data_IF_324221688599
#
_entry.id   IF_324221688599
#
_cell.length_a   1.000
_cell.length_b   1.000
_cell.length_c   1.000
_cell.angle_alpha   90.00
_cell.angle_beta   90.00
_cell.angle_gamma   90.00
#
_symmetry.space_group_name_H-M   'P 1'
#
loop_
_entity.id
_entity.type
_entity.pdbx_description
1 polymer ?
#
# COMPACT_ATOMS: atom_id res chain seq x y z
N UNK A 1 24.39 -0.60 29.45
CA UNK A 1 22.53 -1.37 30.12
C UNK A 1 21.59 -0.44 29.03
N UNK A 2 20.70 -0.80 28.31
CA UNK A 2 19.95 -1.05 27.37
C UNK A 2 18.73 -0.09 27.39
N UNK A 3 18.45 1.13 27.01
CA UNK A 3 17.57 2.01 27.14
C UNK A 3 16.17 1.90 27.35
N UNK A 4 15.51 1.80 27.77
CA UNK A 4 14.39 1.64 28.28
C UNK A 4 13.68 1.65 26.90
N UNK A 5 13.55 2.35 26.01
CA UNK A 5 13.19 1.89 24.40
C UNK A 5 13.62 0.78 24.21
N UNK A 6 15.21 0.23 24.15
CA UNK A 6 15.73 -0.54 23.80
C UNK A 6 15.08 -2.05 23.73
N UNK A 7 14.23 -1.80 25.37
CA UNK A 7 14.16 -3.17 26.40
C UNK A 7 12.73 -3.20 25.63
N UNK A 8 11.97 -2.21 25.56
CA UNK A 8 9.95 -2.45 24.66
C UNK A 8 10.42 -2.43 23.16
N UNK A 9 11.71 -1.93 22.54
CA UNK A 9 11.72 -2.34 21.26
C UNK A 9 11.60 -4.14 21.09
N UNK A 10 12.18 -4.73 21.97
CA UNK A 10 12.18 -6.33 21.99
C UNK A 10 10.74 -7.21 22.26
N UNK A 11 10.23 -6.36 23.17
CA UNK A 11 8.92 -6.98 23.48
C UNK A 11 7.95 -6.47 23.24
N UNK A 12 7.34 -5.80 23.16
CA UNK A 12 6.59 -4.73 22.05
C UNK A 12 7.12 -3.56 20.76
N UNK A 13 7.48 -3.83 19.55
CA UNK A 13 8.07 -3.23 18.62
C UNK A 13 6.77 -1.90 18.62
N UNK A 14 4.98 -2.15 18.44
CA UNK A 14 4.13 -1.43 18.68
C UNK A 14 4.22 -0.53 19.74
N UNK A 15 4.70 -0.29 20.74
CA UNK A 15 5.01 0.50 22.14
C UNK A 15 6.22 1.67 21.59
N UNK A 16 7.11 1.45 20.62
CA UNK A 16 8.12 2.37 20.41
C UNK A 16 7.72 3.55 19.24
N UNK A 17 8.05 4.61 20.09
CA UNK A 17 7.93 5.92 19.88
C UNK A 17 6.60 5.91 19.97
N UNK A 18 5.68 5.25 20.54
CA UNK A 18 4.16 5.52 21.13
C UNK A 18 3.79 7.06 20.70
N UNK A 19 4.61 7.91 21.43
CA UNK A 19 4.47 9.37 21.59
C UNK A 19 4.08 9.97 20.46
N UNK A 20 4.83 9.65 19.11
CA UNK A 20 5.02 10.17 17.93
C UNK A 20 3.69 9.54 16.90
N UNK A 21 3.05 8.49 17.30
CA UNK A 21 1.54 7.59 16.56
C UNK A 21 0.74 8.46 16.21
N UNK A 22 -0.12 9.00 14.98
CA UNK A 22 -0.68 9.40 14.99
C UNK A 22 -1.91 8.39 14.76
N UNK A 23 -3.25 8.62 14.25
CA UNK A 23 -4.40 8.11 14.12
C UNK A 23 -4.28 6.72 13.40
N UNK A 24 -3.71 6.99 12.36
CA UNK A 24 -3.13 5.70 11.42
C UNK A 24 -2.31 5.35 11.83
N UNK A 25 -1.48 5.56 12.19
CA UNK A 25 -0.33 4.36 12.68
C UNK A 25 -0.76 3.62 13.99
N UNK A 26 -2.06 3.94 14.43
CA UNK A 26 -2.59 3.48 15.93
C UNK A 26 -3.63 2.33 15.53
N UNK A 27 -4.15 2.59 14.01
CA UNK A 27 -5.16 1.73 13.54
C UNK A 27 -4.29 0.57 13.06
N UNK A 28 -3.03 1.00 11.97
CA UNK A 28 -1.88 -0.32 11.65
C UNK A 28 -1.55 -1.17 13.03
N UNK A 29 -0.95 -0.49 13.87
CA UNK A 29 -0.32 -1.49 14.92
C UNK A 29 -2.14 -2.25 15.76
N UNK A 30 -2.72 -1.67 16.07
CA UNK A 30 -4.22 -2.66 15.98
C UNK A 30 -4.01 -3.59 14.93
N UNK A 31 -4.60 -3.42 13.93
CA UNK A 31 -5.04 -4.43 13.13
C UNK A 31 -3.48 -5.23 12.89
N UNK A 32 -2.60 -4.72 13.33
CA UNK A 32 -1.17 -6.03 12.97
C UNK A 32 -1.29 -6.88 14.98
N UNK A 33 -1.82 -6.16 15.41
CA UNK A 33 -1.78 -7.40 17.05
C UNK A 33 -3.13 -7.72 16.81
N UNK A 34 -3.86 -7.65 16.17
CA UNK A 34 -4.54 -8.74 15.32
C UNK A 34 -4.37 -9.95 15.18
N UNK A 35 -3.47 -9.47 13.63
CA UNK A 35 -2.86 -10.14 12.99
C UNK A 35 -2.00 -10.95 13.20
N UNK A 36 -0.98 -10.65 14.24
CA UNK A 36 -0.02 -11.78 14.80
C UNK A 36 -0.50 -13.37 15.63
N UNK A 37 -1.96 -12.91 16.04
CA UNK A 37 -2.84 -14.23 16.52
C UNK A 37 -2.35 -15.53 15.38
N UNK A 38 -2.40 -14.85 13.67
CA UNK A 38 -2.66 -15.66 12.56
C UNK A 38 -1.05 -16.97 12.55
N UNK A 39 -0.02 -16.23 13.53
CA UNK A 39 1.11 -16.97 13.73
C UNK A 39 1.31 -17.91 14.62
N UNK A 40 0.59 -18.45 15.43
CA UNK A 40 -0.05 -19.17 16.83
C UNK A 40 -0.64 -20.22 15.71
N UNK A 41 -1.68 -20.01 15.03
CA UNK A 41 -2.77 -20.59 14.07
C UNK A 41 -2.11 -20.93 13.08
N UNK A 42 -0.99 -20.66 12.26
CA UNK A 42 -0.10 -21.13 11.25
C UNK A 42 0.32 -22.70 11.80
N UNK A 43 1.27 -21.99 12.69
CA UNK A 43 2.17 -23.26 13.72
C UNK A 43 1.21 -24.60 14.36
N UNK A 44 -0.06 -23.95 14.66
CA UNK A 44 -0.54 -25.52 14.74
C UNK A 44 -1.22 -25.82 13.84
N UNK A 45 -1.47 -25.64 12.64
CA UNK A 45 -1.94 -25.89 11.06
C UNK A 45 -0.73 -26.93 10.56
N UNK A 46 0.51 -26.06 10.96
CA UNK A 46 1.69 -26.50 10.14
C UNK A 46 1.97 -28.37 10.99
N UNK A 47 1.79 -28.02 12.22
CA UNK A 47 1.79 -29.15 13.26
C UNK A 47 1.44 -30.26 13.11
N UNK A 48 0.02 -29.86 12.58
CA UNK A 48 -1.26 -30.89 12.48
C UNK A 48 -0.86 -31.44 11.01
N UNK A 49 -0.47 -30.81 10.03
CA UNK A 49 -0.18 -31.71 8.93
C UNK A 49 0.90 -32.37 9.23
N UNK A 50 1.82 -32.03 9.28
CA UNK A 50 3.21 -32.85 10.12
C UNK A 50 3.15 -34.33 10.33
N UNK A 51 1.84 -34.24 11.53
CA UNK A 51 2.04 -35.30 12.13
C UNK A 51 0.59 -36.02 11.03
N UNK A 52 -0.30 -35.33 10.16
CA UNK A 52 -1.51 -36.14 9.59
C UNK A 52 -0.06 -37.14 8.43
N UNK A 53 0.41 -36.25 7.90
CA UNK A 53 1.89 -36.74 6.52
C UNK A 53 2.30 -37.79 7.19
N UNK A 54 2.85 -37.62 8.48
CA UNK A 54 3.74 -38.72 8.97
C UNK A 54 2.73 -40.05 9.50
N UNK A 55 1.46 -39.82 9.69
CA UNK A 55 0.48 -41.10 9.91
C UNK A 55 -0.34 -41.46 8.35
N UNK A 56 0.46 -41.03 7.50
CA UNK A 56 -0.22 -41.97 6.14
C UNK A 56 -1.24 -40.62 5.14
N UNK A 57 -1.83 -39.61 5.98
CA UNK A 57 -2.86 -38.86 5.90
C UNK A 57 -2.98 -37.28 5.18
N UNK A 58 -1.89 -37.56 4.03
CA UNK A 58 -1.67 -35.98 3.55
C UNK A 58 -3.01 -35.37 3.14
N UNK A 59 -3.08 -34.08 3.75
CA UNK A 59 -4.56 -33.38 3.80
C UNK A 59 -4.18 -32.02 2.63
N UNK A 60 -4.35 -32.19 1.29
CA UNK A 60 -4.13 -30.65 0.41
C UNK A 60 -4.67 -29.45 1.03
N UNK A 61 -5.80 -29.30 1.12
CA UNK A 61 -6.81 -28.00 1.73
C UNK A 61 -5.95 -27.72 2.93
N UNK A 62 -5.34 -28.05 3.89
CA UNK A 62 -4.51 -27.82 4.89
C UNK A 62 -2.96 -27.10 4.26
N UNK A 63 -2.67 -27.84 3.43
CA UNK A 63 -1.24 -27.13 2.70
C UNK A 63 -1.63 -25.98 2.20
N UNK A 64 -3.04 -25.70 1.32
CA UNK A 64 -3.55 -24.61 1.09
C UNK A 64 -3.90 -23.43 2.07
N UNK A 65 -4.60 -23.88 3.66
CA UNK A 65 -4.86 -23.01 4.41
C UNK A 65 -3.66 -22.18 4.95
N UNK A 66 -2.27 -23.33 4.97
CA UNK A 66 -0.92 -22.77 5.53
C UNK A 66 -0.28 -21.67 4.61
N UNK A 67 -0.50 -21.63 3.14
CA UNK A 67 -0.04 -20.76 2.45
C UNK A 67 -1.16 -19.33 2.41
N UNK A 68 -2.59 -19.29 2.68
CA UNK A 68 -3.30 -18.06 2.75
C UNK A 68 -3.21 -17.86 4.43
N UNK A 69 -3.02 -18.20 5.12
CA UNK A 69 -2.58 -17.79 7.02
C UNK A 69 -1.25 -17.23 6.65
N UNK A 70 -0.10 -18.15 6.56
CA UNK A 70 1.04 -16.95 6.20
C UNK A 70 0.93 -16.06 5.08
N UNK A 71 0.05 -15.97 3.94
CA UNK A 71 0.08 -14.89 3.09
C UNK A 71 -0.71 -13.89 3.97
N UNK A 72 -1.22 -13.51 4.57
CA UNK A 72 -2.51 -12.49 5.07
C UNK A 72 -1.92 -12.12 6.01
N UNK A 73 -0.93 -12.99 6.89
CA UNK A 73 0.15 -12.46 7.96
C UNK A 73 0.96 -11.72 7.71
N UNK A 74 1.69 -11.74 6.38
CA UNK A 74 2.63 -11.41 5.97
C UNK A 74 2.49 -10.05 5.55
N UNK A 75 1.24 -10.11 4.53
CA UNK A 75 0.90 -8.67 4.07
C UNK A 75 0.65 -7.67 5.36
N UNK A 76 -0.17 -8.23 6.26
CA UNK A 76 -0.57 -7.00 7.80
C UNK A 76 0.77 -7.38 8.08
N UNK A 77 1.58 -7.95 8.52
CA UNK A 77 3.24 -7.30 8.96
C UNK A 77 3.97 -6.37 8.16
N UNK A 78 4.05 -6.54 7.06
CA UNK A 78 4.06 -5.00 5.95
C UNK A 78 3.77 -4.03 6.70
N UNK A 79 2.21 -3.83 6.81
CA UNK A 79 2.36 -2.88 6.96
C UNK A 79 2.63 -2.25 8.43
N UNK A 80 2.25 -3.39 9.48
CA UNK A 80 2.55 -3.04 10.49
C UNK A 80 4.24 -2.72 10.77
N UNK A 81 5.29 -3.25 10.22
CA UNK A 81 6.61 -2.82 9.60
C UNK A 81 6.84 -1.46 9.52
N UNK A 82 6.38 -1.05 8.87
CA UNK A 82 5.87 0.28 8.07
C UNK A 82 5.88 1.55 9.05
N UNK A 83 4.93 1.05 9.82
CA UNK A 83 4.50 1.93 11.39
C UNK A 83 5.57 2.05 12.07
N UNK A 84 6.01 0.61 12.34
CA UNK A 84 7.27 0.56 13.81
C UNK A 84 8.41 0.58 13.23
N UNK A 85 8.80 0.61 12.21
CA UNK A 85 10.65 0.71 11.51
C UNK A 85 10.91 -0.32 11.64
N UNK A 86 10.19 -1.22 11.30
CA UNK A 86 11.36 -2.73 11.68
C UNK A 86 11.66 -3.40 10.77
N UNK A 87 11.89 -2.79 9.31
CA UNK A 87 12.55 -3.25 8.05
C UNK A 87 13.70 -3.21 8.57
N UNK A 88 13.93 -4.43 7.65
CA UNK A 88 15.86 -4.27 7.67
C UNK A 88 16.26 -3.24 6.74
N UNK A 89 17.15 -2.26 7.24
CA UNK A 89 17.77 -1.16 7.10
C UNK A 89 19.20 -1.30 6.67
N UNK A 90 20.02 -0.95 5.85
CA UNK A 90 21.24 -0.91 5.80
C UNK A 90 21.88 -0.08 6.29
N UNK A 91 22.37 -0.50 7.50
CA UNK A 91 22.31 0.96 9.10
C UNK A 91 23.95 1.04 8.27
N UNK A 92 24.81 0.91 8.05
CA UNK A 92 25.94 1.33 7.63
C UNK A 92 26.20 2.00 7.23
N UNK A 93 25.62 3.09 6.37
CA UNK A 93 25.37 4.33 5.85
C UNK A 93 25.01 5.52 6.12
N UNK A 94 24.04 5.14 7.03
CA UNK A 94 23.02 5.29 8.06
C UNK A 94 23.15 6.67 9.32
N UNK A 95 24.17 5.43 9.82
CA UNK A 95 24.57 5.69 11.38
C UNK A 95 25.74 7.01 11.25
N UNK A 96 25.92 7.27 10.47
CA UNK A 96 26.80 8.37 10.12
C UNK A 96 25.86 9.82 9.57
N UNK A 97 24.86 9.63 9.35
CA UNK A 97 24.06 10.84 8.81
C UNK A 97 23.35 11.71 10.28
N UNK A 98 23.34 12.90 9.79
CA UNK A 98 22.46 13.88 11.05
C UNK A 98 21.11 13.33 10.60
N UNK A 99 20.68 13.80 12.32
CA UNK A 99 18.99 13.22 12.23
C UNK A 99 17.91 13.88 10.73
N UNK A 100 18.32 15.40 10.91
CA UNK A 100 17.64 15.65 9.41
C UNK A 100 18.11 15.11 8.15
N UNK A 101 19.02 14.40 7.42
CA UNK A 101 19.55 13.87 6.43
C UNK A 101 19.08 12.46 6.64
N UNK A 102 19.16 11.90 7.93
CA UNK A 102 18.42 10.54 7.93
C UNK A 102 16.96 10.85 7.63
N UNK A 103 15.93 11.97 8.16
CA UNK A 103 14.72 11.99 7.91
C UNK A 103 14.73 12.52 6.24
N UNK A 104 15.28 13.33 5.75
CA UNK A 104 14.70 13.64 4.24
C UNK A 104 15.17 12.34 3.51
N UNK A 105 15.68 11.16 3.94
CA UNK A 105 16.73 10.40 2.62
C UNK A 105 14.80 9.48 3.35
N UNK A 106 14.42 8.94 4.45
CA UNK A 106 13.35 8.32 4.70
C UNK A 106 12.07 8.56 4.11
N UNK A 107 11.88 10.51 4.11
CA UNK A 107 10.70 11.15 3.16
C UNK A 107 10.93 11.08 1.81
N UNK A 108 11.78 10.78 1.26
CA UNK A 108 12.23 10.32 -0.16
C UNK A 108 11.80 8.78 -0.27
N UNK A 109 12.54 7.51 0.27
CA UNK A 109 12.48 6.46 -0.10
C UNK A 109 10.97 6.08 0.37
N UNK A 110 10.13 6.74 1.63
CA UNK A 110 8.54 6.63 1.16
C UNK A 110 8.06 7.00 0.24
N UNK A 111 8.14 8.52 0.36
CA UNK A 111 6.96 9.65 -0.64
C UNK A 111 7.84 9.03 -2.18
N UNK A 112 8.45 9.08 -2.74
CA UNK A 112 8.93 8.69 -3.99
C UNK A 112 9.47 7.48 -4.45
N UNK A 113 9.24 6.33 -3.79
CA UNK A 113 9.43 4.98 -4.20
C UNK A 113 8.61 4.11 -3.50
N UNK A 114 8.75 4.18 -2.30
CA UNK A 114 7.42 3.14 -1.86
C UNK A 114 5.66 2.65 -1.70
N UNK A 115 5.77 4.67 -1.68
CA UNK A 115 4.19 4.54 -1.27
C UNK A 115 3.83 4.91 -3.07
N UNK A 116 4.40 5.16 -4.29
CA UNK A 116 4.08 4.78 -5.57
C UNK A 116 3.82 3.56 -6.03
N UNK A 117 4.73 2.52 -5.27
CA UNK A 117 4.70 1.23 -5.65
C UNK A 117 3.73 0.45 -5.28
N UNK A 118 3.43 0.95 -4.13
CA UNK A 118 1.81 0.49 -3.29
C UNK A 118 0.82 0.66 -3.85
N UNK A 119 0.44 2.05 -4.48
CA UNK A 119 -0.53 2.53 -5.61
C UNK A 119 -0.21 1.95 -6.29
N UNK A 120 0.78 1.63 -6.93
CA UNK A 120 1.04 1.01 -8.44
C UNK A 120 0.88 -0.98 -8.37
N UNK A 121 0.89 -1.15 -7.52
CA UNK A 121 0.60 -2.92 -7.08
C UNK A 121 -0.58 -3.14 -6.77
N UNK A 122 -1.51 -1.89 -6.08
CA UNK A 122 -2.78 -1.77 -5.61
C UNK A 122 -3.50 -1.98 -7.20
N UNK A 123 -3.24 -1.18 -7.81
CA UNK A 123 -4.24 -0.48 -9.14
C UNK A 123 -4.10 -1.77 -10.41
N UNK A 124 -2.53 -2.32 -10.16
CA UNK A 124 -2.52 -3.64 -11.13
C UNK A 124 -3.31 -4.94 -10.90
N UNK A 125 -3.28 -4.99 -9.17
CA UNK A 125 -3.68 -6.41 -8.68
C UNK A 125 -4.90 -6.14 -8.85
N UNK A 126 -6.11 -5.08 -8.78
CA UNK A 126 -7.33 -5.08 -8.62
C UNK A 126 -7.93 -5.74 -9.67
N UNK A 127 -7.47 -5.52 -11.21
CA UNK A 127 -8.19 -6.27 -12.05
C UNK A 127 -8.01 -7.91 -11.94
N UNK A 128 -6.97 -7.79 -11.95
CA UNK A 128 -7.02 -9.42 -11.51
C UNK A 128 -7.40 -10.32 -10.20
N UNK A 129 -7.31 -9.80 -9.30
CA UNK A 129 -8.38 -9.89 -7.86
C UNK A 129 -9.98 -10.24 -8.63
N UNK A 130 -10.77 -8.85 -9.28
CA UNK A 130 -11.95 -9.00 -10.22
C UNK A 130 -11.93 -10.50 -11.10
N UNK A 131 -11.27 -10.52 -11.51
CA UNK A 131 -11.38 -11.93 -13.12
C UNK A 131 -10.98 -13.01 -12.09
N UNK A 132 -10.24 -13.06 -11.18
CA UNK A 132 -10.37 -14.46 -9.78
C UNK A 132 -11.61 -14.76 -9.25
N UNK A 133 -12.43 -13.42 -8.75
CA UNK A 133 -13.70 -14.15 -8.33
C UNK A 133 -14.46 -14.42 -9.46
N UNK A 134 -14.70 -13.55 -10.38
CA UNK A 134 -15.61 -14.06 -11.53
C UNK A 134 -15.29 -15.42 -11.95
N UNK A 135 -14.01 -16.10 -12.56
CA UNK A 135 -13.50 -17.19 -12.44
C UNK A 135 -14.07 -18.13 -11.49
N UNK A 136 -14.74 -17.94 -10.29
CA UNK A 136 -14.41 -18.74 -9.21
C UNK A 136 -13.67 -19.22 -8.86
N UNK A 137 -11.50 -18.98 -9.07
CA UNK A 137 -10.90 -19.28 -8.94
C UNK A 137 -10.36 -20.32 -7.57
N UNK A 138 -10.22 -21.45 -7.69
CA UNK A 138 -10.28 -22.34 -6.73
C UNK A 138 -8.49 -23.25 -6.86
N UNK A 139 -8.06 -23.83 -5.65
CA UNK A 139 -6.91 -24.52 -5.66
C UNK A 139 -6.84 -25.40 -6.83
N UNK A 140 -5.24 -25.74 -7.30
CA UNK A 140 -5.25 -26.80 -8.59
C UNK A 140 -5.14 -28.44 -8.04
N UNK A 141 -5.41 -28.53 -6.53
CA UNK A 141 -4.92 -29.53 -5.92
C UNK A 141 -6.36 -30.53 -5.61
N UNK A 142 -6.73 -31.73 -5.99
CA UNK A 142 -7.81 -32.30 -6.33
C UNK A 142 -9.08 -32.38 -4.67
N UNK A 143 -8.10 -32.26 -3.60
CA UNK A 143 -8.59 -31.69 -2.26
C UNK A 143 -8.46 -31.15 -1.55
N UNK A 144 -8.17 -29.55 -2.43
CA UNK A 144 -7.37 -28.29 -2.34
C UNK A 144 -8.64 -27.42 -1.66
N UNK A 145 -8.10 -25.91 -1.39
CA UNK A 145 -8.78 -25.02 -1.03
C UNK A 145 -9.87 -24.41 -2.43
N UNK A 146 -11.23 -24.36 -2.49
CA UNK A 146 -11.91 -23.42 -2.90
C UNK A 146 -12.08 -21.97 -2.43
N UNK A 147 -12.21 -21.30 -3.79
CA UNK A 147 -12.00 -19.78 -3.73
C UNK A 147 -10.82 -18.91 -2.92
N UNK A 148 -9.68 -19.55 -4.47
CA UNK A 148 -8.31 -19.01 -3.96
C UNK A 148 -8.84 -17.22 -4.36
N UNK A 149 -9.54 -17.14 -4.59
CA UNK A 149 -9.66 -15.35 -4.82
C UNK A 149 -9.84 -14.50 -4.40
N UNK A 150 -10.57 -15.06 -2.43
CA UNK A 150 -9.99 -14.80 -1.25
C UNK A 150 -8.79 -13.72 -1.11
N UNK A 151 -7.78 -14.87 -0.96
CA UNK A 151 -6.08 -14.57 -1.21
C UNK A 151 -5.94 -12.89 -1.87
N UNK A 152 -6.66 -13.26 -2.93
CA UNK A 152 -6.47 -11.62 -3.79
C UNK A 152 -6.58 -10.74 -3.62
N UNK A 153 -8.23 -11.03 -3.14
CA UNK A 153 -8.74 -9.48 -2.71
C UNK A 153 -8.28 -9.00 -1.34
N UNK A 154 -7.66 -9.94 -0.45
CA UNK A 154 -7.26 -9.61 1.05
C UNK A 154 -5.68 -9.17 0.38
N UNK A 155 -4.92 -9.49 -0.40
CA UNK A 155 -3.73 -8.87 -1.16
C UNK A 155 -3.92 -7.38 -1.36
N UNK A 156 -5.16 -7.09 -2.25
CA UNK A 156 -5.36 -5.71 -2.62
C UNK A 156 -5.95 -4.72 -1.11
N UNK A 157 -6.61 -5.37 -0.11
CA UNK A 157 -6.68 -4.43 0.92
C UNK A 157 -5.72 -4.49 1.81
N UNK A 158 -4.40 -5.19 1.78
CA UNK A 158 -3.33 -5.20 2.29
C UNK A 158 -2.20 -4.07 1.34
N UNK A 159 -2.81 -4.21 0.36
CA UNK A 159 -2.15 -2.40 0.17
C UNK A 159 -2.43 -1.76 0.41
N UNK A 160 -3.64 -1.39 0.38
CA UNK A 160 -4.08 -0.06 1.49
C UNK A 160 -3.81 -0.31 2.50
N UNK A 161 -4.06 -1.12 3.14
CA UNK A 161 -3.36 -0.96 5.12
C UNK A 161 -1.91 -0.65 4.62
N UNK A 162 -0.93 -0.85 4.04
CA UNK A 162 0.26 -0.44 3.34
C UNK A 162 0.17 0.93 3.22
N UNK A 163 -0.67 1.12 2.23
CA UNK A 163 -0.64 2.74 2.31
C UNK A 163 -1.34 3.60 2.84
N UNK A 164 -1.82 3.47 3.87
CA UNK A 164 -2.09 3.70 5.19
C UNK A 164 -0.74 3.47 5.81
N UNK A 165 0.19 3.02 6.04
CA UNK A 165 1.03 2.83 6.88
C UNK A 165 2.01 3.83 6.43
N UNK A 166 2.34 4.17 4.97
CA UNK A 166 3.27 5.28 4.11
C UNK A 166 2.52 6.16 4.79
N UNK A 167 1.49 7.01 4.41
CA UNK A 167 0.63 8.00 4.59
C UNK A 167 1.29 8.97 5.69
N UNK A 168 0.64 7.42 6.95
CA UNK A 168 0.98 7.93 8.14
C UNK A 168 2.48 8.17 8.34
N UNK A 169 3.31 7.47 7.94
CA UNK A 169 4.91 7.74 8.61
C UNK A 169 5.47 8.63 7.79
N UNK A 170 5.00 9.22 6.49
CA UNK A 170 4.90 10.51 6.19
C UNK A 170 4.66 11.74 6.43
N UNK A 171 3.44 11.95 7.31
CA UNK A 171 2.52 12.90 8.12
C UNK A 171 3.77 13.06 9.01
N UNK A 172 4.37 12.26 9.42
CA UNK A 172 5.55 11.83 10.93
C UNK A 172 6.61 12.19 10.57
N UNK A 173 7.59 11.87 9.35
CA UNK A 173 8.30 12.31 9.26
C UNK A 173 8.46 13.77 8.68
N UNK A 174 7.22 14.19 7.86
CA UNK A 174 7.46 15.46 8.08
C UNK A 174 7.72 16.45 8.85
N UNK A 175 6.89 16.30 9.93
CA UNK A 175 6.49 16.49 11.48
C UNK A 175 7.66 17.40 12.24
N UNK A 176 8.45 15.52 12.24
CA UNK A 176 9.74 15.88 12.61
C UNK A 176 10.68 17.31 11.70
N UNK A 177 10.84 17.42 10.45
CA UNK A 177 11.29 18.66 9.68
C UNK A 177 10.95 19.68 9.99
N UNK A 178 9.54 19.79 10.06
CA UNK A 178 8.29 21.38 9.78
C UNK A 178 7.20 21.04 10.16
N UNK A 179 6.18 22.19 9.98
CA UNK A 179 4.78 22.51 9.95
C UNK A 179 4.17 21.11 8.87
N UNK A 180 3.22 20.01 9.64
CA UNK A 180 2.97 19.35 8.72
C UNK A 180 1.94 20.09 7.63
N UNK A 181 1.84 20.78 6.45
CA UNK A 181 1.05 21.23 5.58
C UNK A 181 0.81 20.50 4.78
N UNK A 182 -0.27 20.49 3.68
CA UNK A 182 -0.77 19.58 2.73
C UNK A 182 0.33 20.11 1.41
N UNK A 183 0.39 21.43 0.90
CA UNK A 183 1.96 21.20 -0.14
C UNK A 183 2.50 20.89 0.30
N UNK A 184 3.38 20.25 1.36
CA UNK A 184 5.04 19.16 2.27
C UNK A 184 4.65 18.34 1.73
N UNK A 185 2.81 17.70 1.86
CA UNK A 185 2.60 16.01 1.73
C UNK A 185 2.69 16.13 0.28
N UNK A 186 2.32 16.58 0.18
CA UNK A 186 1.76 16.50 -2.17
C UNK A 186 3.81 16.82 -2.43
N UNK A 187 4.38 17.38 -2.19
CA UNK A 187 5.86 17.64 -2.32
C UNK A 187 6.62 16.55 -2.28
N UNK A 188 6.67 15.97 -1.33
CA UNK A 188 7.33 14.93 -0.48
C UNK A 188 6.84 13.31 -1.09
N UNK A 189 6.14 13.76 -1.72
CA UNK A 189 5.11 12.57 -2.20
C UNK A 189 4.27 12.33 -3.21
N UNK A 190 5.59 13.16 -4.05
CA UNK A 190 4.96 14.36 -5.74
C UNK A 190 4.82 12.70 -6.45
N UNK A 191 5.70 11.78 -7.18
CA UNK A 191 5.35 10.66 -7.66
C UNK A 191 3.85 9.78 -7.07
N UNK A 192 3.52 9.44 -5.92
CA UNK A 192 2.93 9.07 -5.46
C UNK A 192 1.88 9.79 -5.66
N UNK A 193 1.43 11.20 -5.36
CA UNK A 193 0.37 11.83 -6.04
C UNK A 193 -0.27 12.32 -7.52
N UNK A 194 0.80 12.09 -7.97
CA UNK A 194 0.84 12.23 -9.35
C UNK A 194 0.61 10.72 -10.35
N UNK A 195 0.59 9.88 -9.48
CA UNK A 195 0.33 8.50 -10.26
C UNK A 195 -1.62 8.07 -9.42
N UNK A 196 -1.35 8.78 -8.21
CA UNK A 196 -2.85 8.59 -7.76
C UNK A 196 -3.97 9.04 -8.14
N UNK A 197 -3.62 10.62 -8.75
CA UNK A 197 -4.25 11.31 -9.79
C UNK A 197 -4.59 11.02 -10.96
N UNK A 198 -3.73 10.62 -11.64
CA UNK A 198 -3.67 9.79 -12.67
C UNK A 198 -4.80 8.42 -12.72
N UNK A 199 -4.75 7.84 -11.76
CA UNK A 199 -5.09 7.02 -11.60
C UNK A 199 -6.97 6.80 -11.56
N UNK A 200 -7.32 8.28 -10.30
CA UNK A 200 -8.26 8.96 -10.48
C UNK A 200 -8.66 9.16 -11.75
N UNK A 201 -8.24 10.29 -12.50
CA UNK A 201 -8.71 10.72 -13.54
C UNK A 201 -9.08 9.42 -14.56
N UNK A 202 -8.00 8.20 -14.51
CA UNK A 202 -8.29 7.40 -16.04
C UNK A 202 -9.74 6.24 -15.18
N UNK A 203 -10.33 6.08 -14.05
CA UNK A 203 -11.42 5.23 -13.49
C UNK A 203 -12.62 6.24 -13.64
N UNK A 204 -12.47 7.58 -13.63
CA UNK A 204 -13.41 8.42 -13.52
C UNK A 204 -14.00 8.49 -14.92
N UNK A 205 -12.74 8.60 -15.71
CA UNK A 205 -12.90 8.84 -17.04
C UNK A 205 -13.65 7.20 -17.86
N UNK A 206 -13.04 6.44 -17.56
CA UNK A 206 -13.92 5.07 -17.48
C UNK A 206 -15.03 4.94 -17.15
N UNK A 207 -15.59 5.06 -15.98
CA UNK A 207 -16.72 4.90 -15.38
C UNK A 207 -17.72 6.39 -16.13
N UNK A 208 -17.44 7.57 -16.38
CA UNK A 208 -18.08 8.62 -16.92
C UNK A 208 -18.49 8.12 -18.52
N UNK A 209 -17.68 7.34 -18.94
CA UNK A 209 -17.65 6.68 -20.71
C UNK A 209 -18.58 5.68 -20.66
N UNK A 210 -18.57 4.63 -19.69
CA UNK A 210 -19.40 3.66 -19.62
C UNK A 210 -20.90 3.98 -18.90
N UNK A 211 -21.38 4.97 -18.56
CA UNK A 211 -22.35 5.58 -17.86
C UNK A 211 -23.03 6.34 -19.18
N UNK A 212 -21.95 6.98 -20.72
CA UNK A 212 -22.69 8.11 -21.30
C UNK A 212 -22.68 6.83 -22.59
N UNK A 213 -22.25 6.00 -22.67
CA UNK A 213 -21.94 5.05 -24.09
C UNK A 213 -23.18 4.16 -24.59
N UNK A 214 -23.43 4.55 -25.18
CA UNK A 214 -24.53 3.38 -26.06
C UNK A 214 -24.75 2.25 -25.06
N UNK A 215 -26.32 1.69 -25.34
CA UNK A 215 -26.34 0.67 -24.89
C UNK A 215 -25.59 -0.47 -25.38
N UNK A 216 -25.88 -0.38 -26.65
CA UNK A 216 -24.58 -1.71 -27.54
C UNK A 216 -23.17 -1.87 -27.80
N UNK A 217 -22.78 -0.53 -27.02
CA UNK A 217 -21.08 -0.50 -26.82
C UNK A 217 -20.63 -1.52 -26.45
N UNK A 218 -19.58 -1.74 -27.12
CA UNK A 218 -18.66 -2.81 -26.21
C UNK A 218 -17.76 -2.50 -25.75
N UNK A 219 -16.79 -2.91 -24.36
CA UNK A 219 -16.03 -2.84 -23.41
C UNK A 219 -15.22 -2.27 -24.30
N UNK A 220 -14.65 -2.54 -25.30
CA UNK A 220 -13.71 -2.16 -26.36
C UNK A 220 -13.70 -0.78 -27.05
N UNK A 221 -14.89 -0.73 -27.30
CA UNK A 221 -14.89 0.40 -27.81
C UNK A 221 -15.18 1.99 -27.06
N UNK A 222 -15.10 1.60 -25.31
CA UNK A 222 -15.07 2.63 -24.79
C UNK A 222 -13.44 2.99 -25.05
N UNK A 223 -12.59 1.47 -24.27
CA UNK A 223 -11.30 2.23 -24.34
C UNK A 223 -10.96 2.70 -25.59
N UNK A 224 -10.69 2.82 -26.71
CA UNK A 224 -10.23 2.97 -27.88
C UNK A 224 -10.85 4.52 -28.16
N UNK A 225 -11.59 4.96 -27.11
CA UNK A 225 -11.96 6.49 -26.89
C UNK A 225 -11.08 7.18 -26.96
N UNK A 226 -10.53 8.67 -27.64
CA UNK A 226 -9.51 9.34 -27.97
C UNK A 226 -8.92 10.18 -26.60
N UNK A 227 -9.08 9.86 -25.58
CA UNK A 227 -9.02 10.35 -23.92
C UNK A 227 -8.23 8.89 -23.52
N UNK A 228 -7.94 7.89 -24.03
CA UNK A 228 -7.03 7.16 -23.82
C UNK A 228 -5.90 6.27 -24.77
N UNK A 229 -6.12 7.09 -25.53
CA UNK A 229 -5.29 7.27 -26.63
C UNK A 229 -3.26 7.93 -26.27
N UNK A 230 -2.35 8.33 -26.95
CA UNK A 230 -1.44 8.41 -26.67
C UNK A 230 -1.13 9.64 -27.45
N UNK A 231 -0.44 10.67 -26.45
CA UNK A 231 -0.05 12.04 -27.46
C UNK A 231 0.98 11.35 -27.90
N UNK A 232 1.69 11.75 -28.96
CA UNK A 232 3.17 11.56 -29.46
C UNK A 232 3.84 12.81 -29.01
N UNK A 233 4.99 13.08 -27.91
CA UNK A 233 5.82 13.67 -27.45
C UNK A 233 7.18 13.31 -27.99
N UNK A 234 7.74 14.32 -29.23
CA UNK A 234 9.10 13.58 -29.78
C UNK A 234 9.25 12.19 -30.23
N UNK A 235 9.96 11.38 -29.46
CA UNK A 235 10.14 10.03 -29.57
C UNK A 235 9.20 9.31 -28.77
N UNK A 236 8.17 9.77 -27.74
CA UNK A 236 7.37 8.72 -26.87
C UNK A 236 6.26 8.91 -26.73
N UNK A 237 6.01 8.09 -26.61
CA UNK A 237 4.17 7.94 -26.65
C UNK A 237 3.93 7.84 -25.20
N UNK A 238 2.90 9.16 -24.81
CA UNK A 238 2.69 9.37 -23.69
C UNK A 238 0.72 9.38 -23.13
N UNK A 239 0.31 8.65 -22.45
CA UNK A 239 -0.98 8.37 -22.66
C UNK A 239 -1.50 10.39 -22.03
N UNK A 240 -2.71 10.61 -22.59
CA UNK A 240 -3.31 11.69 -22.10
C UNK A 240 -3.56 11.69 -20.90
N UNK A 241 -3.71 10.48 -20.12
CA UNK A 241 -4.31 10.41 -18.61
C UNK A 241 -3.10 10.86 -17.77
N UNK A 242 -1.84 10.88 -18.35
CA UNK A 242 -0.63 11.25 -17.87
C UNK A 242 -0.60 12.25 -17.94
N UNK A 243 -0.62 12.82 -19.19
CA UNK A 243 -0.28 14.52 -18.99
C UNK A 243 -1.72 15.22 -18.02
N UNK A 244 -2.52 14.55 -18.28
CA UNK A 244 -3.81 15.47 -17.44
C UNK A 244 -3.39 15.36 -16.02
N UNK A 245 -3.24 13.97 -15.28
CA UNK A 245 -2.62 13.98 -13.79
C UNK A 245 -1.60 14.86 -13.17
N UNK A 246 -0.33 14.70 -14.49
CA UNK A 246 0.32 15.73 -14.18
C UNK A 246 0.23 17.17 -14.01
N UNK A 247 -0.76 17.55 -14.82
CA UNK A 247 -0.97 19.19 -15.04
C UNK A 247 -2.18 19.59 -13.57
N UNK A 248 -2.88 18.05 -13.31
CA UNK A 248 -3.95 18.44 -12.60
C UNK A 248 -2.73 18.68 -10.83
N UNK A 249 -2.06 17.29 -10.75
CA UNK A 249 -1.46 17.23 -9.69
C UNK A 249 -0.43 18.66 -9.40
N UNK A 250 -0.26 19.53 -10.42
CA UNK A 250 0.52 20.93 -10.17
C UNK A 250 -0.36 21.46 -9.73
N UNK A 251 -2.06 21.89 -10.44
CA UNK A 251 -2.83 22.43 -9.75
C UNK A 251 -3.14 22.56 -8.35
N UNK A 252 -3.27 21.16 -7.71
CA UNK A 252 -3.45 20.67 -6.98
C UNK A 252 -2.42 21.36 -5.76
N UNK A 253 -1.45 20.73 -6.14
CA UNK A 253 -0.24 21.78 -5.25
C UNK A 253 -0.18 23.19 -5.45
N UNK A 254 -0.32 23.83 -6.15
CA UNK A 254 -0.55 25.15 -6.31
C UNK A 254 -1.88 25.58 -5.40
N UNK A 255 -3.01 25.04 -5.51
CA UNK A 255 -4.15 25.26 -4.65
C UNK A 255 -3.54 25.10 -3.05
N UNK A 256 -2.97 23.65 -2.84
CA UNK A 256 -2.63 23.17 -1.58
C UNK A 256 -1.65 24.64 -1.08
N UNK A 257 -0.88 25.01 -1.78
CA UNK A 257 -0.26 25.94 -1.01
C UNK A 257 -0.66 27.11 -0.55
N UNK A 258 -1.60 27.66 -1.43
CA UNK A 258 -2.78 28.87 -1.53
C UNK A 258 -3.49 28.98 0.11
N UNK A 259 -4.25 27.25 0.23
CA UNK A 259 -4.83 27.10 1.59
C UNK A 259 -3.99 27.20 2.73
N UNK A 260 -2.83 26.79 3.03
CA UNK A 260 -1.41 26.80 3.44
C UNK A 260 -0.93 28.02 3.86
N UNK A 261 -0.57 29.18 2.82
CA UNK A 261 -0.81 30.64 3.21
C UNK A 261 -2.05 31.17 3.90
N UNK A 262 -3.02 31.15 3.74
CA UNK A 262 -4.32 31.62 4.12
C UNK A 262 -4.28 31.54 5.40
N UNK A 263 -4.13 29.82 6.31
CA UNK A 263 -4.52 29.61 7.50
C UNK A 263 -3.18 29.78 8.29
N UNK A 264 -1.84 30.30 7.51
CA UNK A 264 -0.95 31.23 8.54
C UNK A 264 -1.17 32.32 8.59
N UNK A 265 -2.14 33.10 7.84
CA UNK A 265 -2.81 34.58 8.49
C UNK A 265 -3.66 34.68 9.16
N UNK A 266 -4.67 33.36 9.64
CA UNK A 266 -5.72 33.35 9.92
C UNK A 266 -5.14 33.18 11.47
N UNK A 267 -4.14 32.40 12.05
CA UNK A 267 -3.85 31.70 13.32
C UNK A 267 -2.31 33.04 13.92
#
# INVERSE_FOLDING_TARGET
>A
MKTTEEVIAITDPGEVNRAEHNKGDRFIVFIGNIGAWLFPALMIAICTQVVLRNAGNNQAWLDDLQWWIYGIAVLIGVAYAVTTDSHVRVDVLYDNFSREKQTRISLIAIGWLFLPFIILAWDVSLPYALTSVFADEGSSSPNGLHNLWILKIFMNISFLLIAVACVSALIRLITRLSRPTLSRFILWSLPATMLAVNIAVFYLALGFLTLTAAPEATSRDISRHWFFDDFEFWKYDIKYTVLIGVVLTLIILGLARILDRNKRHEG
#
